data_IF_230670159034
#
_entry.id   IF_230670159034
#
_cell.length_a   1.000
_cell.length_b   1.000
_cell.length_c   1.000
_cell.angle_alpha   90.00
_cell.angle_beta   90.00
_cell.angle_gamma   90.00
#
_symmetry.space_group_name_H-M   'P 1'
#
loop_
_entity.id
_entity.type
_entity.pdbx_description
1 polymer ?
#
# COMPACT_ATOMS: atom_id res chain seq x y z
N UNK A 1 14.67 -25.71 -16.34
CA UNK A 1 14.09 -24.79 -16.20
C UNK A 1 13.30 -24.33 -16.20
N UNK A 2 13.19 -24.38 -16.02
CA UNK A 2 12.76 -23.73 -15.72
C UNK A 2 12.26 -23.52 -15.09
N UNK A 3 12.04 -23.23 -14.41
CA UNK A 3 11.35 -22.82 -14.22
C UNK A 3 11.14 -22.29 -13.31
N UNK A 4 11.67 -22.83 -13.15
CA UNK A 4 11.37 -22.27 -12.94
C UNK A 4 11.43 -21.48 -12.45
N UNK A 5 11.06 -21.15 -12.62
CA UNK A 5 11.41 -20.06 -12.57
C UNK A 5 10.27 -20.11 -12.75
N UNK A 6 9.86 -20.32 -12.88
CA UNK A 6 8.68 -19.72 -13.23
C UNK A 6 7.83 -19.32 -12.44
N UNK A 7 8.14 -19.58 -11.78
CA UNK A 7 7.13 -19.80 -11.47
C UNK A 7 6.98 -18.57 -10.62
N UNK A 8 7.99 -17.87 -10.32
CA UNK A 8 7.26 -16.55 -9.65
C UNK A 8 6.89 -15.97 -10.55
N UNK A 9 7.52 -16.31 -11.94
CA UNK A 9 6.09 -15.35 -12.70
C UNK A 9 5.32 -15.43 -12.68
N UNK A 10 4.09 -16.57 -12.26
CA UNK A 10 2.85 -16.61 -11.42
C UNK A 10 2.31 -15.69 -10.96
N UNK A 11 3.90 -15.15 -10.12
CA UNK A 11 2.89 -14.35 -8.65
C UNK A 11 3.50 -13.01 -8.93
N UNK A 12 2.97 -11.52 -9.26
CA UNK A 12 3.71 -10.73 -10.00
C UNK A 12 3.97 -9.81 -8.70
N UNK A 13 4.76 -8.98 -8.48
CA UNK A 13 4.90 -8.71 -7.11
C UNK A 13 4.07 -7.19 -7.28
N UNK A 14 4.41 -6.28 -5.92
CA UNK A 14 3.60 -5.76 -5.57
C UNK A 14 4.74 -4.16 -5.96
N UNK A 15 4.22 -3.19 -6.61
CA UNK A 15 4.80 -1.97 -7.21
C UNK A 15 4.36 -0.83 -6.37
N UNK A 16 5.21 0.02 -5.70
CA UNK A 16 4.80 1.67 -5.41
C UNK A 16 5.10 2.70 -6.80
N UNK A 17 3.88 3.42 -7.13
CA UNK A 17 4.54 4.86 -8.15
C UNK A 17 4.11 5.86 -7.22
N UNK A 18 5.70 6.54 -6.91
CA UNK A 18 5.39 7.81 -6.79
C UNK A 18 5.42 9.03 -7.60
N UNK A 19 4.60 10.10 -7.82
CA UNK A 19 4.12 10.86 -8.55
C UNK A 19 3.47 12.08 -8.08
N UNK A 20 3.92 13.44 -9.01
CA UNK A 20 2.97 14.37 -8.59
C UNK A 20 1.82 14.52 -9.33
N UNK A 21 0.95 15.07 -8.40
CA UNK A 21 -0.57 15.39 -8.46
C UNK A 21 -1.01 16.65 -8.67
N UNK A 22 -2.15 16.96 -9.22
CA UNK A 22 -2.47 18.44 -9.85
C UNK A 22 -2.31 19.56 -8.74
N UNK A 23 -2.04 19.15 -7.77
CA UNK A 23 -1.59 20.32 -7.28
C UNK A 23 -0.19 20.20 -6.95
N UNK A 24 0.83 19.95 -7.40
CA UNK A 24 2.22 19.73 -7.34
C UNK A 24 2.45 19.37 -6.32
N UNK A 25 1.86 18.21 -5.50
CA UNK A 25 1.78 17.52 -4.13
C UNK A 25 2.71 16.16 -4.44
N UNK A 26 3.64 15.66 -4.21
CA UNK A 26 3.84 14.30 -4.53
C UNK A 26 2.82 12.99 -3.38
N UNK A 27 2.78 12.14 -4.38
CA UNK A 27 1.66 11.16 -3.39
C UNK A 27 2.27 9.32 -4.46
N UNK A 28 2.02 8.62 -3.75
CA UNK A 28 2.51 7.20 -3.72
C UNK A 28 1.08 6.69 -3.88
N UNK A 29 1.28 5.39 -5.10
CA UNK A 29 0.20 4.23 -4.76
C UNK A 29 0.75 2.95 -4.75
N UNK A 30 -0.06 2.06 -4.37
CA UNK A 30 0.44 0.46 -4.25
C UNK A 30 0.10 0.19 -5.09
N UNK A 31 0.63 -0.40 -5.71
CA UNK A 31 -0.59 -1.53 -6.90
C UNK A 31 0.04 -3.07 -6.93
N UNK A 32 -1.27 -3.68 -7.11
CA UNK A 32 -0.54 -5.10 -7.09
C UNK A 32 -0.27 -5.72 -8.57
N UNK A 33 0.19 -6.48 -8.63
CA UNK A 33 0.85 -7.08 -9.92
C UNK A 33 -0.11 -7.09 -11.13
N UNK A 34 -1.60 -7.17 -10.61
CA UNK A 34 -2.20 -7.64 -11.82
C UNK A 34 -2.83 -5.97 -12.48
N UNK A 35 -2.17 -4.79 -11.43
CA UNK A 35 -2.34 -2.98 -12.02
C UNK A 35 -3.51 -2.57 -11.10
N UNK A 36 -3.74 -3.48 -9.84
CA UNK A 36 -4.92 -2.94 -9.31
C UNK A 36 -4.05 -2.05 -8.03
N UNK A 37 -4.75 -0.83 -7.98
CA UNK A 37 -4.53 -0.13 -6.66
C UNK A 37 -5.05 -0.56 -5.54
N UNK A 38 -4.26 -1.01 -4.34
CA UNK A 38 -4.26 -1.62 -3.24
C UNK A 38 -4.48 -0.58 -2.40
N UNK A 39 -3.25 0.32 -2.19
CA UNK A 39 -3.46 1.75 -1.36
C UNK A 39 -3.08 3.14 -1.68
N UNK A 40 -3.61 4.19 -0.95
CA UNK A 40 -2.99 5.38 -1.11
C UNK A 40 -2.34 5.67 0.03
N UNK A 41 -1.35 6.92 0.25
CA UNK A 41 -1.52 7.58 1.52
C UNK A 41 -2.86 8.46 1.97
N UNK A 42 -2.72 9.04 2.97
CA UNK A 42 -3.86 9.67 3.15
C UNK A 42 -3.88 11.29 3.25
N UNK A 43 -2.93 12.07 2.40
CA UNK A 43 -2.67 13.06 2.18
C UNK A 43 -1.53 13.29 1.21
N UNK A 44 -1.26 14.23 0.30
CA UNK A 44 0.02 14.46 -0.02
C UNK A 44 0.95 15.10 0.47
N UNK A 45 2.37 14.85 -0.25
CA UNK A 45 3.31 15.66 0.34
C UNK A 45 4.12 16.63 -0.25
N UNK A 46 4.38 17.68 0.23
CA UNK A 46 5.31 18.60 -0.33
C UNK A 46 6.53 18.44 -0.88
N UNK A 47 6.88 17.74 -0.22
CA UNK A 47 8.42 17.02 -0.43
C UNK A 47 8.71 15.56 -1.20
N UNK A 48 9.66 15.66 -2.35
CA UNK A 48 9.43 13.66 -2.49
C UNK A 48 9.83 12.85 -1.24
N UNK A 49 11.43 13.48 -0.65
CA UNK A 49 12.09 12.86 0.48
C UNK A 49 10.63 12.51 1.21
N UNK A 50 9.58 13.23 1.80
CA UNK A 50 8.44 13.09 2.49
C UNK A 50 7.64 12.09 2.07
N UNK A 51 7.28 11.67 1.18
CA UNK A 51 6.28 10.96 0.18
C UNK A 51 7.30 9.49 -0.06
N UNK A 52 8.72 9.42 -0.13
CA UNK A 52 9.59 8.12 -0.15
C UNK A 52 9.79 7.33 1.14
N UNK A 53 9.41 8.83 2.65
CA UNK A 53 9.96 8.04 4.05
C UNK A 53 8.16 7.38 4.20
N UNK A 54 7.08 7.72 3.24
CA UNK A 54 6.06 7.16 3.80
C UNK A 54 5.73 5.59 3.28
N UNK A 55 6.39 5.63 1.52
CA UNK A 55 6.63 4.30 1.11
C UNK A 55 7.29 3.18 1.98
N UNK A 56 8.65 3.65 2.02
CA UNK A 56 9.36 3.14 3.51
C UNK A 56 8.67 1.84 4.64
N UNK A 57 8.09 3.15 5.36
CA UNK A 57 7.05 3.20 6.59
C UNK A 57 6.12 1.65 5.62
N UNK A 58 5.52 1.97 4.85
CA UNK A 58 4.83 0.68 4.59
C UNK A 58 5.25 -0.23 3.95
N UNK A 59 6.41 -0.21 4.01
CA UNK A 59 7.19 -1.33 3.26
C UNK A 59 7.64 -2.11 4.72
N UNK A 60 8.00 -1.57 5.41
CA UNK A 60 8.11 -2.00 6.86
C UNK A 60 7.19 -2.49 7.76
N UNK A 61 6.01 -1.96 7.36
CA UNK A 61 4.43 -2.45 8.43
C UNK A 61 4.24 -3.78 8.70
N UNK A 62 4.97 -4.64 8.06
CA UNK A 62 4.92 -6.50 8.30
C UNK A 62 6.33 -6.79 9.43
N UNK A 63 6.98 -6.14 9.75
CA UNK A 63 7.93 -6.21 10.80
C UNK A 63 8.19 -5.34 11.99
N UNK A 64 7.25 -4.26 11.52
CA UNK A 64 7.47 -3.08 13.19
C UNK A 64 6.03 -3.15 13.52
N UNK A 65 6.60 -3.72 14.77
CA UNK A 65 5.19 -3.56 15.58
C UNK A 65 4.84 -1.98 15.98
N UNK A 66 5.30 -0.74 15.08
CA UNK A 66 4.57 0.36 15.84
C UNK A 66 3.90 1.17 14.69
N UNK A 67 3.72 -0.19 13.75
CA UNK A 67 2.83 0.45 12.66
C UNK A 67 1.77 -1.00 12.42
N UNK A 68 0.93 -0.48 12.57
CA UNK A 68 -0.93 -1.27 13.23
C UNK A 68 -1.59 -0.70 11.86
N UNK A 69 -2.36 -2.34 11.14
CA UNK A 69 -3.33 -1.89 10.05
C UNK A 69 -4.59 -1.77 11.21
N UNK A 70 -5.63 -1.33 10.80
CA UNK A 70 -6.87 -1.29 11.54
C UNK A 70 -7.83 -1.71 10.21
N UNK A 71 -8.73 -2.65 10.56
CA UNK A 71 -10.00 -2.81 9.70
C UNK A 71 -11.18 -2.56 10.12
N UNK A 72 -12.14 -1.91 9.09
CA UNK A 72 -12.99 -0.69 10.78
C UNK A 72 -14.55 -1.02 9.24
N UNK A 73 -15.62 -0.94 9.81
CA UNK A 73 -16.80 -0.27 9.04
C UNK A 73 -16.79 0.76 8.36
N UNK A 74 -16.90 1.12 7.13
CA UNK A 74 -17.41 2.67 6.67
C UNK A 74 -18.92 3.09 7.14
N UNK A 75 -19.40 4.39 6.47
CA UNK A 75 -21.08 4.79 6.28
C UNK A 75 -21.93 3.83 5.57
N UNK A 76 -21.49 3.23 4.24
CA UNK A 76 -21.90 2.29 3.50
C UNK A 76 -21.98 1.03 3.99
N UNK A 77 -21.04 0.72 5.30
CA UNK A 77 -21.68 -1.11 5.89
C UNK A 77 -20.82 -2.23 5.10
N UNK A 78 -19.80 -1.10 4.46
CA UNK A 78 -18.17 -2.49 3.91
C UNK A 78 -17.20 -2.17 4.89
N UNK A 79 -16.03 -2.29 4.39
CA UNK A 79 -14.96 -2.54 5.13
C UNK A 79 -13.87 -2.04 4.86
N UNK A 80 -13.12 -1.43 5.23
CA UNK A 80 -11.91 -0.72 4.89
C UNK A 80 -10.72 -0.82 5.53
N UNK A 81 -9.65 -0.99 5.39
CA UNK A 81 -8.16 -0.72 6.44
C UNK A 81 -7.72 0.66 5.95
N UNK A 82 -6.72 1.09 7.38
CA UNK A 82 -6.11 1.98 7.12
C UNK A 82 -4.61 1.34 8.19
N UNK A 83 -3.07 2.17 7.90
CA UNK A 83 -2.04 1.49 8.47
C UNK A 83 -1.90 2.97 9.37
N UNK A 84 -1.73 3.08 10.45
CA UNK A 84 -1.30 3.81 11.27
C UNK A 84 0.10 3.52 12.29
N UNK A 85 0.74 4.96 12.43
CA UNK A 85 1.66 4.99 12.98
C UNK A 85 1.88 4.97 14.23
N UNK A 86 2.76 4.85 14.62
CA UNK A 86 2.66 4.61 17.06
C UNK A 86 2.28 5.93 17.07
N UNK A 87 2.16 7.09 16.64
CA UNK A 87 2.09 8.50 16.63
C UNK A 87 0.60 8.40 16.34
N UNK A 88 -0.49 7.21 15.73
CA UNK A 88 -1.62 7.76 15.42
C UNK A 88 -1.68 7.95 14.10
N UNK A 89 -0.73 8.75 13.73
CA UNK A 89 -0.62 9.15 12.25
C UNK A 89 -1.36 8.38 10.98
N UNK A 90 -2.06 8.24 10.21
CA UNK A 90 -2.40 7.77 9.17
C UNK A 90 -1.80 7.72 8.23
N UNK A 91 -1.12 6.39 7.87
CA UNK A 91 0.42 6.57 7.06
C UNK A 91 -0.42 6.09 5.53
N UNK A 92 -1.52 4.94 5.48
CA UNK A 92 -1.79 4.53 4.15
C UNK A 92 -3.85 4.22 4.45
N UNK A 93 -3.92 4.33 3.26
CA UNK A 93 -5.78 3.93 3.35
C UNK A 93 -5.94 2.82 1.91
N UNK A 94 -6.73 2.15 2.78
CA UNK A 94 -7.68 1.18 1.29
C UNK A 94 -8.04 1.94 0.44
N UNK A 95 -7.45 1.79 -1.05
CA UNK A 95 -8.01 2.57 -2.23
C UNK A 95 -9.33 2.11 -2.44
N UNK A 96 -9.74 0.87 -1.94
CA UNK A 96 -11.60 0.72 -2.12
C UNK A 96 -11.97 -0.20 -0.97
N UNK A 97 -12.99 -0.21 -1.02
CA UNK A 97 -13.88 -1.17 0.05
C UNK A 97 -14.26 -2.53 -0.39
N UNK A 98 -14.44 -3.27 0.73
CA UNK A 98 -14.22 -4.26 0.86
C UNK A 98 -15.72 -5.06 1.32
N UNK A 99 -16.72 -6.02 0.11
CA UNK A 99 -17.68 -6.08 1.14
C UNK A 99 -18.14 -7.00 2.60
N UNK A 100 -17.11 -7.84 2.64
CA UNK A 100 -16.69 -8.57 3.57
C UNK A 100 -15.50 -8.31 4.38
N UNK A 101 -15.55 -8.10 5.95
CA UNK A 101 -14.72 -8.23 6.91
C UNK A 101 -13.18 -9.35 6.15
N UNK A 102 -13.72 -10.63 5.92
CA UNK A 102 -12.61 -11.24 5.55
C UNK A 102 -11.83 -10.98 4.51
N UNK A 103 -12.66 -10.39 3.79
CA UNK A 103 -11.74 -10.04 2.71
C UNK A 103 -11.03 -8.64 2.48
N UNK A 104 -10.86 -7.57 3.47
CA UNK A 104 -10.39 -6.64 3.58
C UNK A 104 -8.99 -7.09 4.60
N UNK A 105 -9.30 -8.28 5.45
CA UNK A 105 -8.59 -8.90 6.43
C UNK A 105 -7.42 -9.70 5.64
N UNK A 106 -8.16 -10.22 4.23
CA UNK A 106 -7.00 -11.21 3.74
C UNK A 106 -5.95 -9.98 3.02
N UNK A 107 -6.49 -8.69 2.64
CA UNK A 107 -5.73 -7.87 1.78
C UNK A 107 -5.04 -7.16 2.65
N UNK A 108 -4.96 -6.74 3.90
CA UNK A 108 -4.35 -6.54 4.71
C UNK A 108 -3.02 -7.47 4.59
N UNK A 109 -3.37 -8.99 4.96
CA UNK A 109 -2.32 -10.39 5.12
C UNK A 109 -1.32 -10.46 4.11
N UNK A 110 -2.32 -9.77 2.90
CA UNK A 110 -0.94 -9.72 1.65
C UNK A 110 -0.08 -8.61 1.32
N UNK A 111 -0.59 -7.56 1.82
CA UNK A 111 0.10 -6.43 2.40
C UNK A 111 1.33 -6.41 2.80
N UNK A 112 0.91 -7.13 4.66
CA UNK A 112 2.08 -7.17 5.05
C UNK A 112 3.07 -8.08 4.62
N UNK A 113 2.68 -9.19 3.94
CA UNK A 113 3.67 -10.54 3.87
C UNK A 113 4.43 -10.27 2.47
N UNK A 114 4.20 -8.56 1.55
CA UNK A 114 4.64 -9.15 0.43
C UNK A 114 5.21 -7.48 -0.15
N UNK A 115 4.84 -6.53 0.87
CA UNK A 115 5.50 -5.70 0.66
C UNK A 115 6.69 -5.11 0.97
N UNK A 116 7.73 -5.57 1.37
CA UNK A 116 8.87 -5.87 1.64
C UNK A 116 9.56 -5.73 0.66
N UNK A 117 9.41 -6.33 -0.09
CA UNK A 117 10.09 -6.92 -1.51
C UNK A 117 9.33 -5.79 -2.94
N UNK A 118 8.39 -4.67 -3.20
CA UNK A 118 7.80 -4.02 -3.45
C UNK A 118 8.64 -3.50 -4.49
N UNK A 119 8.30 -3.00 -5.69
CA UNK A 119 9.46 -2.36 -6.36
C UNK A 119 8.77 -0.77 -6.26
N UNK A 120 9.91 0.10 -6.11
CA UNK A 120 9.57 1.73 -5.97
C UNK A 120 9.99 2.44 -7.52
N UNK A 121 9.24 2.80 -7.80
CA UNK A 121 9.33 3.54 -9.25
C UNK A 121 8.52 5.12 -9.41
N UNK A 122 9.46 5.54 -9.47
CA UNK A 122 9.01 7.29 -9.67
C UNK A 122 8.25 7.16 -11.08
N UNK A 123 7.31 7.75 -11.66
CA UNK A 123 6.73 8.08 -12.50
C UNK A 123 6.71 9.91 -12.69
N UNK A 124 7.17 9.32 -14.13
CA UNK A 124 7.25 11.33 -14.87
C UNK A 124 6.36 11.53 -15.65
N UNK A 125 5.97 12.80 -15.70
CA UNK A 125 4.84 13.18 -16.63
C UNK A 125 5.49 13.25 -17.92
#
# INVERSE_FOLDING_TARGET
MGFAAQSSAAEPEMKFELYKDKAEEFRWRLKAGNGAILATPGQGYKAMADAKAGVESVMKSGMDDALKYEVYGDDKKEYRWRLKAGNGKIIATASESYKKKGDADAAVDSIRAKVAKAEVVVVKD
#
